data_IF_316376096080
#
_entry.id   IF_316376096080
#
_cell.length_a   1.000
_cell.length_b   1.000
_cell.length_c   1.000
_cell.angle_alpha   90.00
_cell.angle_beta   90.00
_cell.angle_gamma   90.00
#
_symmetry.space_group_name_H-M   'P 1'
#
loop_
_entity.id
_entity.type
_entity.pdbx_description
1 polymer ?
#
# COMPACT_ATOMS: atom_id res chain seq x y z
N UNK A 1 32.11 -29.34 22.29
CA UNK A 1 32.46 -30.63 22.08
C UNK A 1 31.17 -31.33 21.26
N UNK A 2 30.87 -30.81 19.92
CA UNK A 2 29.89 -31.52 19.44
C UNK A 2 29.94 -32.86 18.74
N UNK A 3 29.76 -34.03 19.74
CA UNK A 3 29.43 -35.08 19.95
C UNK A 3 28.56 -35.87 18.38
N UNK A 4 29.75 -36.13 17.32
CA UNK A 4 29.43 -37.06 15.79
C UNK A 4 28.52 -38.22 16.57
N UNK A 5 27.71 -38.45 15.94
CA UNK A 5 26.74 -39.43 16.11
C UNK A 5 27.05 -39.96 14.74
N UNK A 6 27.77 -41.01 15.20
CA UNK A 6 28.18 -42.06 13.75
C UNK A 6 26.81 -42.61 13.77
N UNK A 7 26.27 -42.33 12.67
CA UNK A 7 24.82 -43.15 11.94
C UNK A 7 25.10 -44.34 11.47
N UNK A 8 24.21 -45.48 11.88
CA UNK A 8 24.18 -46.93 11.65
C UNK A 8 24.15 -46.72 9.47
N UNK A 9 25.00 -47.84 9.07
CA UNK A 9 24.43 -48.10 7.40
C UNK A 9 23.28 -47.78 6.85
N UNK A 10 22.39 -48.66 8.30
CA UNK A 10 20.71 -48.94 7.43
C UNK A 10 19.92 -47.58 8.08
N UNK A 11 20.67 -46.92 8.96
CA UNK A 11 19.91 -45.60 8.86
C UNK A 11 20.61 -44.42 7.76
N UNK A 12 21.76 -44.69 7.16
CA UNK A 12 21.83 -43.69 6.10
C UNK A 12 21.07 -44.09 5.15
N UNK A 13 20.18 -45.48 4.82
CA UNK A 13 19.68 -46.10 3.82
C UNK A 13 18.20 -45.19 3.93
N UNK A 14 17.63 -45.32 5.09
CA UNK A 14 16.08 -44.51 5.41
C UNK A 14 16.67 -42.81 5.07
N UNK A 15 17.03 -42.19 5.42
CA UNK A 15 17.64 -41.33 5.14
C UNK A 15 17.62 -40.94 3.96
N UNK A 16 18.65 -41.43 3.26
CA UNK A 16 18.76 -41.35 1.49
C UNK A 16 16.85 -41.18 1.16
N UNK A 17 16.13 -42.44 1.59
CA UNK A 17 15.18 -43.11 0.43
C UNK A 17 14.34 -41.51 1.34
N UNK A 18 14.05 -41.06 2.34
CA UNK A 18 13.17 -39.70 2.72
C UNK A 18 13.65 -38.31 1.97
N UNK A 19 14.91 -37.73 1.84
CA UNK A 19 15.45 -37.43 1.16
C UNK A 19 15.21 -37.46 -0.07
N UNK A 20 15.51 -38.44 -1.00
CA UNK A 20 14.57 -38.71 -2.51
C UNK A 20 13.59 -38.35 -2.49
N UNK A 21 12.89 -38.88 -1.89
CA UNK A 21 11.33 -38.56 -2.27
C UNK A 21 10.90 -36.91 -1.71
N UNK A 22 11.15 -36.78 -0.83
CA UNK A 22 11.02 -34.81 -0.42
C UNK A 22 11.61 -34.07 -1.71
N UNK A 23 13.22 -34.46 -2.01
CA UNK A 23 13.11 -33.57 -3.46
C UNK A 23 12.08 -33.94 -4.59
N UNK A 24 11.15 -35.03 -4.80
CA UNK A 24 10.21 -35.33 -5.77
C UNK A 24 9.10 -34.09 -5.60
N UNK A 25 8.97 -34.13 -4.41
CA UNK A 25 7.55 -33.51 -3.58
C UNK A 25 7.81 -32.01 -4.28
N UNK A 26 9.08 -31.29 -3.65
CA UNK A 26 9.90 -30.24 -4.38
C UNK A 26 10.00 -29.82 -5.69
N UNK A 27 10.18 -30.32 -6.44
CA UNK A 27 10.42 -30.74 -8.31
C UNK A 27 9.01 -30.00 -8.34
N UNK A 28 7.70 -30.97 -7.78
CA UNK A 28 6.53 -30.80 -7.93
C UNK A 28 6.20 -29.38 -7.62
N UNK A 29 6.60 -29.17 -6.67
CA UNK A 29 5.72 -27.93 -6.26
C UNK A 29 6.85 -26.31 -6.72
N UNK A 30 7.79 -26.80 -7.44
CA UNK A 30 8.35 -25.43 -8.53
C UNK A 30 8.02 -25.55 -9.32
N UNK A 31 7.70 -26.23 -10.08
CA UNK A 31 7.05 -26.77 -11.83
C UNK A 31 5.91 -25.97 -11.06
N UNK A 32 5.13 -26.31 -10.03
CA UNK A 32 3.66 -25.66 -10.07
C UNK A 32 3.84 -24.05 -9.60
N UNK A 33 4.55 -23.79 -9.24
CA UNK A 33 5.01 -22.22 -9.05
C UNK A 33 5.10 -21.24 -10.43
N UNK A 34 6.22 -21.60 -10.95
CA UNK A 34 6.69 -21.27 -12.20
C UNK A 34 5.47 -21.26 -13.39
N UNK A 35 4.39 -22.15 -13.25
CA UNK A 35 3.56 -21.96 -14.41
C UNK A 35 2.39 -21.04 -13.99
N UNK A 36 2.32 -20.75 -12.38
CA UNK A 36 1.92 -19.79 -11.94
C UNK A 36 2.23 -18.44 -11.90
N UNK A 37 3.50 -18.49 -11.81
CA UNK A 37 4.40 -16.75 -12.43
C UNK A 37 4.00 -16.79 -13.95
N UNK A 38 4.16 -17.60 -14.70
CA UNK A 38 3.76 -17.39 -16.46
C UNK A 38 2.58 -16.81 -16.76
N UNK A 39 1.31 -17.38 -15.89
CA UNK A 39 0.21 -16.53 -16.11
C UNK A 39 0.00 -15.05 -15.22
N UNK A 40 0.61 -14.81 -14.28
CA UNK A 40 0.80 -13.43 -14.06
C UNK A 40 1.45 -12.42 -15.17
N UNK A 41 2.12 -12.93 -15.63
CA UNK A 41 3.36 -12.46 -16.79
C UNK A 41 2.54 -11.75 -17.97
N UNK A 42 0.83 -12.50 -17.96
CA UNK A 42 0.34 -12.63 -19.53
C UNK A 42 -1.02 -11.95 -19.26
N UNK A 43 -1.15 -11.37 -18.30
CA UNK A 43 -2.18 -10.49 -18.05
C UNK A 43 -1.46 -9.10 -18.97
N UNK A 44 -2.45 -8.87 -20.42
CA UNK A 44 -2.01 -7.29 -20.54
C UNK A 44 -2.26 -6.41 -20.01
N UNK A 45 -1.38 -5.20 -19.75
CA UNK A 45 -1.48 -4.28 -19.50
C UNK A 45 -3.39 -3.15 -20.12
N UNK A 46 -4.02 -2.85 -19.93
CA UNK A 46 -5.18 -2.01 -20.38
C UNK A 46 -4.50 -0.83 -21.01
N UNK A 47 -4.75 -1.36 -23.07
CA UNK A 47 -4.56 0.18 -23.41
C UNK A 47 -4.96 1.13 -22.95
N UNK A 48 -4.50 2.34 -22.63
CA UNK A 48 -5.15 3.53 -22.12
C UNK A 48 -5.51 3.95 -23.36
N UNK A 49 -6.20 4.50 -24.16
CA UNK A 49 -6.43 5.52 -25.42
C UNK A 49 -5.47 6.68 -25.36
N UNK A 50 -4.59 7.47 -26.29
CA UNK A 50 -4.24 8.34 -25.87
C UNK A 50 -5.50 10.11 -26.01
N UNK A 51 -5.15 10.38 -25.20
CA UNK A 51 -5.87 11.51 -24.52
C UNK A 51 -5.66 12.78 -25.80
N UNK A 52 -6.46 13.23 -26.59
CA UNK A 52 -6.98 13.57 -27.33
C UNK A 52 -6.57 15.39 -26.99
N UNK A 53 -5.26 16.02 -27.45
CA UNK A 53 -5.12 17.34 -27.75
C UNK A 53 -5.84 18.37 -26.63
N UNK A 54 -4.23 18.71 -25.75
CA UNK A 54 -4.17 20.14 -25.00
C UNK A 54 -4.60 20.78 -25.68
N UNK A 55 -5.64 21.88 -25.33
CA UNK A 55 -5.21 23.30 -26.26
C UNK A 55 -4.23 23.82 -24.99
N UNK A 56 -3.75 24.71 -26.43
CA UNK A 56 -2.45 25.84 -26.23
C UNK A 56 -2.86 26.61 -24.78
N UNK A 57 -2.28 26.14 -23.74
CA UNK A 57 -2.23 27.73 -22.73
C UNK A 57 -1.05 28.01 -23.12
N UNK A 58 -1.05 29.45 -23.06
CA UNK A 58 -0.50 30.86 -23.41
C UNK A 58 0.75 30.74 -21.90
N UNK A 59 1.26 30.10 -21.74
CA UNK A 59 2.54 30.27 -20.29
C UNK A 59 2.97 31.48 -20.58
N UNK A 60 2.76 32.69 -19.75
CA UNK A 60 3.33 34.21 -19.92
C UNK A 60 4.54 33.35 -19.09
N UNK A 61 5.89 34.46 -18.95
CA UNK A 61 6.67 34.16 -18.44
C UNK A 61 6.92 34.55 -17.09
N UNK A 62 5.69 35.41 -16.48
CA UNK A 62 4.92 35.44 -15.36
C UNK A 62 5.17 34.63 -14.34
N UNK A 63 5.18 33.01 -14.31
CA UNK A 63 4.89 31.94 -13.47
C UNK A 63 6.38 31.30 -12.69
N UNK A 64 7.46 31.76 -13.81
CA UNK A 64 8.97 31.85 -13.39
C UNK A 64 9.39 32.40 -12.27
N UNK A 65 8.94 33.38 -11.52
CA UNK A 65 9.18 34.67 -10.91
C UNK A 65 8.93 34.49 -9.58
N UNK A 66 8.13 33.16 -8.90
CA UNK A 66 8.02 33.09 -7.49
C UNK A 66 8.25 31.83 -6.74
N UNK A 67 9.64 31.76 -6.41
CA UNK A 67 9.86 30.76 -5.74
C UNK A 67 9.67 30.47 -3.83
N UNK A 68 8.07 30.67 -3.85
CA UNK A 68 7.35 30.60 -2.79
C UNK A 68 5.81 30.38 -3.23
N UNK A 69 5.64 29.13 -3.83
CA UNK A 69 4.38 28.48 -4.18
C UNK A 69 3.88 29.05 -2.54
N UNK A 70 2.39 29.71 -2.34
CA UNK A 70 1.94 29.68 -1.39
C UNK A 70 1.38 28.29 -1.08
N UNK A 71 2.22 27.54 -0.43
CA UNK A 71 1.12 26.18 -0.07
C UNK A 71 -0.03 25.96 0.69
N UNK A 72 -1.41 26.75 -0.23
CA UNK A 72 -2.89 27.04 0.34
C UNK A 72 -3.41 25.55 -0.53
N UNK A 73 -2.56 24.59 -0.57
CA UNK A 73 -2.93 23.33 -0.35
C UNK A 73 -4.86 23.43 0.34
N UNK A 74 -5.40 23.27 -0.02
CA UNK A 74 -6.74 23.19 0.62
C UNK A 74 -7.28 23.75 1.50
N UNK A 75 -8.71 24.86 1.12
CA UNK A 75 -9.36 25.47 2.66
C UNK A 75 -10.33 24.61 2.59
N UNK A 76 -10.22 23.13 2.76
CA UNK A 76 -11.33 22.54 3.21
C UNK A 76 -10.79 22.15 4.97
N UNK A 77 -11.90 23.16 6.04
CA UNK A 77 -11.30 22.93 7.57
C UNK A 77 -11.72 21.50 7.31
N UNK A 78 -10.64 20.54 8.04
CA UNK A 78 -10.61 19.68 8.51
C UNK A 78 -11.10 19.99 9.95
N UNK A 79 -12.04 19.31 10.44
CA UNK A 79 -12.52 19.16 11.53
C UNK A 79 -11.67 17.86 12.79
N UNK A 80 -11.86 18.51 13.65
CA UNK A 80 -11.68 17.11 14.85
C UNK A 80 -12.99 16.47 15.43
N UNK A 81 -12.89 15.03 15.02
CA UNK A 81 -13.67 14.02 15.30
C UNK A 81 -13.05 12.88 16.49
N UNK A 82 -14.35 12.69 17.21
CA UNK A 82 -13.99 11.79 18.11
C UNK A 82 -13.56 10.65 17.96
N UNK A 83 -14.16 9.89 16.94
CA UNK A 83 -13.70 8.46 16.44
C UNK A 83 -13.27 8.04 14.83
N UNK A 84 -12.65 7.37 14.56
CA UNK A 84 -12.27 6.88 13.25
C UNK A 84 -13.55 6.82 12.51
N UNK A 85 -14.47 5.68 12.80
CA UNK A 85 -15.66 5.58 12.49
C UNK A 85 -17.01 6.38 12.44
N UNK A 86 -17.10 6.74 12.97
CA UNK A 86 -17.85 7.67 12.92
C UNK A 86 -18.05 9.23 12.91
N UNK A 87 -18.56 9.73 11.80
CA UNK A 87 -18.41 11.03 10.92
C UNK A 87 -19.24 12.07 12.04
N UNK A 88 -17.88 13.07 12.56
CA UNK A 88 -18.21 14.23 13.62
C UNK A 88 -19.70 15.28 12.54
N UNK A 89 -20.19 15.22 11.78
CA UNK A 89 -21.15 16.03 10.89
C UNK A 89 -22.68 15.29 11.19
N UNK A 90 -22.66 13.77 10.41
CA UNK A 90 -23.40 13.61 10.25
C UNK A 90 -23.89 12.26 10.82
N UNK A 91 -22.83 11.99 11.45
CA UNK A 91 -23.11 10.88 12.82
C UNK A 91 -23.32 9.16 11.74
N UNK A 92 -22.16 9.23 10.86
CA UNK A 92 -22.26 8.22 9.98
C UNK A 92 -21.84 6.95 10.27
N UNK A 93 -21.75 5.79 10.53
CA UNK A 93 -21.12 4.79 11.35
C UNK A 93 -20.92 3.37 9.98
N UNK A 94 -21.27 4.17 8.99
CA UNK A 94 -21.42 2.91 7.62
C UNK A 94 -19.87 3.21 7.34
N UNK A 95 -18.75 1.47 8.00
CA UNK A 95 -17.55 1.85 8.10
C UNK A 95 -17.05 1.82 6.26
N UNK A 96 -17.96 1.08 5.38
CA UNK A 96 -17.65 0.82 3.75
C UNK A 96 -17.72 2.26 3.38
N UNK A 97 -18.84 3.26 4.17
CA UNK A 97 -18.21 5.01 3.19
C UNK A 97 -17.63 5.64 3.95
N UNK A 98 -16.80 5.23 5.43
CA UNK A 98 -15.67 6.15 5.69
C UNK A 98 -14.64 5.54 5.18
N UNK A 99 -13.73 6.64 4.10
CA UNK A 99 -12.43 6.17 3.30
C UNK A 99 -11.49 6.97 4.40
N UNK A 100 -10.20 6.33 4.41
CA UNK A 100 -8.91 6.75 5.29
C UNK A 100 -8.08 7.51 3.82
N UNK A 101 -7.71 8.23 4.17
CA UNK A 101 -7.18 8.94 3.21
C UNK A 101 -5.49 10.00 3.83
N UNK A 102 -4.59 9.71 3.29
CA UNK A 102 -3.14 10.65 3.74
C UNK A 102 -3.81 12.04 3.85
N UNK A 103 -2.98 12.56 4.74
CA UNK A 103 -3.18 14.51 5.04
C UNK A 103 -1.71 14.68 4.92
N UNK A 104 -1.13 15.47 3.71
CA UNK A 104 -0.22 15.96 3.40
C UNK A 104 -0.03 17.34 4.17
N UNK A 105 -0.92 18.10 4.59
CA UNK A 105 -1.06 19.05 5.24
C UNK A 105 -0.72 18.78 7.46
N UNK A 106 -0.69 17.37 7.53
CA UNK A 106 -0.23 16.86 8.96
C UNK A 106 1.25 16.08 8.48
N UNK A 107 2.51 16.73 8.94
CA UNK A 107 3.87 15.81 8.83
C UNK A 107 3.95 15.24 10.18
N UNK A 108 3.91 14.29 10.37
CA UNK A 108 4.43 13.42 11.95
C UNK A 108 6.02 13.17 11.90
N UNK A 109 6.89 12.76 11.03
CA UNK A 109 8.23 12.50 10.63
C UNK A 109 8.51 13.11 9.46
N UNK A 110 9.52 14.12 9.65
CA UNK A 110 10.38 14.89 8.17
C UNK A 110 11.42 13.76 7.64
N UNK A 111 11.72 13.07 8.11
CA UNK A 111 12.87 11.92 8.25
C UNK A 111 12.67 10.88 8.57
N UNK A 112 12.38 9.36 8.13
CA UNK A 112 11.88 9.31 6.76
C UNK A 112 10.47 10.14 6.69
N UNK A 113 9.89 10.37 5.64
CA UNK A 113 8.70 11.84 5.83
C UNK A 113 7.57 10.92 5.42
N UNK A 114 6.70 11.33 6.50
CA UNK A 114 5.76 10.45 7.11
C UNK A 114 4.13 11.52 7.03
N UNK A 115 3.88 10.77 6.75
CA UNK A 115 2.15 12.03 7.20
C UNK A 115 1.14 11.31 7.66
N UNK A 116 0.41 12.45 8.50
CA UNK A 116 -0.74 11.90 9.17
C UNK A 116 -2.09 11.30 8.16
N UNK A 117 -3.07 10.88 8.93
CA UNK A 117 -3.88 10.11 8.27
C UNK A 117 -5.59 11.22 8.54
N UNK A 118 -6.26 11.42 7.74
CA UNK A 118 -7.40 11.77 7.32
C UNK A 118 -8.52 10.99 7.56
N UNK A 119 -10.09 10.85 7.63
CA UNK A 119 -10.91 10.26 7.40
C UNK A 119 -12.05 11.10 6.53
N UNK A 120 -12.49 10.63 5.55
CA UNK A 120 -13.01 11.47 4.34
C UNK A 120 -14.65 10.77 4.32
N UNK A 121 -16.07 11.36 4.63
CA UNK A 121 -17.19 10.50 4.72
C UNK A 121 -17.73 10.27 3.23
N UNK A 122 -17.94 9.44 3.13
CA UNK A 122 -19.40 9.17 1.35
C UNK A 122 -20.28 9.99 1.84
N UNK A 123 -21.01 9.88 2.56
CA UNK A 123 -22.54 10.77 2.18
C UNK A 123 -22.21 12.24 2.43
N UNK A 124 -21.65 13.08 3.57
CA UNK A 124 -21.70 14.34 4.07
C UNK A 124 -19.96 14.91 3.39
N UNK A 125 -19.40 14.26 3.04
CA UNK A 125 -18.07 15.30 2.19
C UNK A 125 -16.95 15.72 3.10
N UNK A 126 -17.58 15.63 4.51
CA UNK A 126 -16.89 16.03 5.48
C UNK A 126 -15.11 15.33 5.66
N UNK A 127 -13.81 16.17 5.66
CA UNK A 127 -12.84 15.63 6.69
C UNK A 127 -12.68 15.99 7.66
N UNK A 128 -12.12 14.56 8.30
CA UNK A 128 -11.97 14.68 10.02
C UNK A 128 -10.84 14.50 10.62
N UNK A 129 -10.28 14.35 11.49
CA UNK A 129 -9.21 14.04 11.72
C UNK A 129 -9.34 13.48 13.49
N UNK A 130 -8.87 12.15 13.98
CA UNK A 130 -9.02 12.13 15.30
C UNK A 130 -7.87 12.18 15.96
N UNK A 131 -7.93 13.01 17.40
CA UNK A 131 -7.23 13.66 18.03
C UNK A 131 -6.52 12.37 18.76
N UNK A 132 -5.18 12.07 18.66
CA UNK A 132 -4.62 11.08 20.04
C UNK A 132 -4.39 11.27 21.11
N UNK A 133 -5.44 11.58 22.36
CA UNK A 133 -4.63 11.60 23.78
C UNK A 133 -3.59 10.33 24.09
N UNK A 134 -2.55 11.10 24.64
CA UNK A 134 -1.39 11.21 24.61
C UNK A 134 -1.50 10.78 26.15
#
# INVERSE_FOLDING_TARGET
>A
MTDKKDFTPQEYEIIIKELMKENEVLKKRIAELESRDQTYKVQPEPEIEPIKQQKEIVISESIFSQDVVPLEMGKGKILQGVSRRECPKCGNNNKPLIREILDKTHLICDYPRMYGKKYHCGECGVEWRVPIEM
#
